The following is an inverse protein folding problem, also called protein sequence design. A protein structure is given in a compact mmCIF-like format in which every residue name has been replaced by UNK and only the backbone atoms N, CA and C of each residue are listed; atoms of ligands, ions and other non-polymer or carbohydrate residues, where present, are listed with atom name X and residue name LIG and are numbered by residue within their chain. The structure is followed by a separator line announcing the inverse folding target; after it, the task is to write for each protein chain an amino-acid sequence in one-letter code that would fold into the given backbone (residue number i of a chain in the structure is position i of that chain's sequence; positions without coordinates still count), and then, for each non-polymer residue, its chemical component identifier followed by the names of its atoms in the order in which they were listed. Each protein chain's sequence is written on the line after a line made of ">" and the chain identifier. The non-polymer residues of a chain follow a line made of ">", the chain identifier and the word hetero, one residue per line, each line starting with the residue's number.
data_IF_442386570493
#
_entry.id   IF_442386570493
#
_cell.length_a   1.000
_cell.length_b   1.000
_cell.length_c   1.000
_cell.angle_alpha   90.00
_cell.angle_beta   90.00
_cell.angle_gamma   90.00
#
_symmetry.space_group_name_H-M   'P 1'
#
loop_
_entity.id
_entity.type
_entity.pdbx_description
1 polymer ?
#
# COMPACT_ATOMS: atom_id res chain seq x y z
N UNK A 1 -13.63 51.78 -19.92
CA UNK A 1 -12.97 50.50 -19.78
C UNK A 1 -12.83 49.84 -18.62
N UNK A 2 -13.39 48.83 -19.04
CA UNK A 2 -13.18 47.67 -17.87
C UNK A 2 -11.86 47.28 -17.76
N UNK A 3 -11.57 47.01 -16.56
CA UNK A 3 -10.55 46.26 -16.57
C UNK A 3 -10.60 44.83 -16.28
N UNK A 4 -9.94 43.96 -17.56
CA UNK A 4 -10.09 42.82 -17.73
C UNK A 4 -9.56 42.12 -16.20
N UNK A 5 -10.30 40.98 -15.86
CA UNK A 5 -9.79 40.45 -14.55
C UNK A 5 -8.30 39.62 -14.58
N UNK A 6 -7.09 39.40 -13.90
CA UNK A 6 -5.76 38.98 -14.78
C UNK A 6 -6.33 37.85 -14.64
N UNK A 7 -5.89 37.64 -16.02
CA UNK A 7 -5.88 35.46 -16.66
C UNK A 7 -5.04 34.78 -15.74
N UNK A 8 -5.55 34.37 -14.82
CA UNK A 8 -4.81 33.09 -14.37
C UNK A 8 -4.17 32.26 -15.32
N UNK A 9 -2.67 32.28 -14.58
CA UNK A 9 -1.76 31.97 -15.45
C UNK A 9 -1.93 30.29 -15.75
N UNK A 10 -1.70 29.86 -16.23
CA UNK A 10 -2.08 27.58 -16.68
C UNK A 10 -0.78 27.42 -15.32
N UNK A 11 -1.11 26.53 -14.35
CA UNK A 11 -0.05 25.96 -13.74
C UNK A 11 -0.10 24.50 -14.52
N UNK A 12 1.07 23.99 -15.33
CA UNK A 12 1.47 23.04 -16.29
C UNK A 12 2.91 22.26 -15.63
N UNK A 13 2.05 20.85 -14.71
CA UNK A 13 3.13 19.80 -13.92
C UNK A 13 3.83 19.09 -15.20
N UNK A 14 4.95 17.97 -15.10
CA UNK A 14 5.09 17.08 -15.56
C UNK A 14 6.54 16.87 -14.96
N UNK A 15 7.30 16.01 -15.99
CA UNK A 15 8.24 15.21 -15.21
C UNK A 15 9.65 15.41 -14.65
N UNK A 16 9.59 17.38 -14.74
CA UNK A 16 10.67 17.89 -13.91
C UNK A 16 10.42 18.41 -12.61
N UNK A 17 8.91 18.13 -12.63
CA UNK A 17 8.17 19.13 -11.55
C UNK A 17 7.88 18.32 -9.90
N UNK A 18 8.56 16.80 -10.23
CA UNK A 18 7.82 15.95 -9.32
C UNK A 18 9.71 15.03 -8.80
N UNK A 19 10.64 15.39 -9.35
CA UNK A 19 11.61 14.93 -8.20
C UNK A 19 11.78 14.78 -7.05
N UNK A 20 12.44 13.73 -6.52
CA UNK A 20 12.40 13.57 -5.39
C UNK A 20 13.86 13.91 -4.36
N UNK A 21 14.42 15.18 -4.92
CA UNK A 21 15.88 15.72 -4.92
C UNK A 21 15.98 16.06 -3.49
N UNK A 22 15.27 16.10 -2.43
CA UNK A 22 15.38 16.56 -1.60
C UNK A 22 15.54 15.48 0.12
N UNK A 23 14.81 14.16 0.02
CA UNK A 23 13.95 13.71 0.62
C UNK A 23 14.49 12.37 0.89
N UNK A 24 15.65 11.63 0.41
CA UNK A 24 16.01 9.77 0.89
C UNK A 24 17.29 9.79 1.89
N UNK A 25 16.63 9.05 2.96
CA UNK A 25 17.37 9.09 4.29
C UNK A 25 18.87 8.99 4.20
N UNK A 26 20.01 9.82 4.32
CA UNK A 26 21.21 9.43 4.15
C UNK A 26 21.76 8.21 4.60
N UNK A 27 22.85 7.71 3.95
CA UNK A 27 23.56 6.47 4.38
C UNK A 27 23.65 6.42 6.07
N UNK A 28 24.42 7.34 6.39
CA UNK A 28 24.15 7.29 8.37
C UNK A 28 22.90 7.20 9.21
N UNK A 29 21.85 7.97 8.59
CA UNK A 29 20.42 7.63 9.16
C UNK A 29 19.72 6.20 8.86
N UNK A 30 20.09 5.94 7.50
CA UNK A 30 19.39 4.55 7.48
C UNK A 30 20.29 3.90 8.48
N UNK A 31 21.89 3.79 8.60
CA UNK A 31 22.37 2.91 9.71
C UNK A 31 21.85 2.97 11.06
N UNK A 32 21.54 4.30 11.48
CA UNK A 32 21.02 4.31 12.41
C UNK A 32 19.70 4.17 13.20
N UNK A 33 18.54 4.29 12.21
CA UNK A 33 17.43 3.01 11.81
C UNK A 33 17.53 1.48 11.92
N UNK A 34 18.51 1.49 11.34
CA UNK A 34 18.68 -0.54 11.25
C UNK A 34 19.26 -0.88 12.87
N UNK A 35 20.07 -0.04 13.19
CA UNK A 35 21.07 -0.19 14.46
C UNK A 35 19.79 -0.18 15.67
N UNK A 36 19.06 1.02 15.77
CA UNK A 36 17.63 1.04 16.77
C UNK A 36 16.56 0.08 16.20
N UNK A 37 16.68 -0.73 15.34
CA UNK A 37 15.44 -1.82 15.06
C UNK A 37 16.12 -3.07 15.70
N UNK A 38 17.45 -3.23 15.46
CA UNK A 38 17.85 -4.06 15.89
C UNK A 38 17.86 -4.44 17.24
N UNK A 39 18.45 -3.02 17.95
CA UNK A 39 18.38 -3.65 19.31
C UNK A 39 17.19 -3.73 19.90
N UNK A 40 16.03 -3.34 19.10
CA UNK A 40 14.71 -3.69 19.83
C UNK A 40 14.49 -5.29 19.72
N UNK A 41 14.90 -5.52 18.53
CA UNK A 41 14.72 -6.98 18.21
C UNK A 41 15.59 -7.77 19.45
N UNK A 42 16.60 -7.72 19.46
CA UNK A 42 17.76 -8.46 20.83
C UNK A 42 16.71 -8.07 22.03
N UNK A 43 15.94 -7.14 22.46
CA UNK A 43 15.63 -7.33 23.63
C UNK A 43 14.53 -8.17 23.82
N UNK A 44 13.30 -8.49 22.48
CA UNK A 44 12.44 -9.30 22.53
C UNK A 44 13.25 -10.82 22.56
N UNK A 45 14.26 -11.07 22.24
CA UNK A 45 14.99 -12.40 22.33
C UNK A 45 15.30 -12.76 23.73
N UNK A 46 15.95 -11.34 24.17
CA UNK A 46 16.43 -11.65 25.79
C UNK A 46 15.00 -11.59 26.32
N UNK A 47 13.88 -11.64 26.29
CA UNK A 47 12.50 -12.17 27.21
C UNK A 47 12.26 -13.59 27.04
N UNK A 48 12.59 -14.02 26.18
CA UNK A 48 12.09 -15.29 25.32
C UNK A 48 13.05 -16.42 25.69
N UNK A 49 14.43 -16.19 25.59
CA UNK A 49 15.59 -17.03 25.51
C UNK A 49 15.38 -18.21 26.48
N UNK A 50 14.53 -18.02 27.00
CA UNK A 50 14.99 -19.80 28.39
C UNK A 50 13.89 -20.63 27.62
N UNK A 51 12.64 -19.78 27.03
CA UNK A 51 11.78 -20.97 26.23
C UNK A 51 12.08 -22.16 25.78
N UNK A 52 11.76 -23.79 25.52
CA UNK A 52 12.52 -24.28 24.81
C UNK A 52 11.88 -24.26 23.38
N UNK A 53 12.73 -24.19 21.97
CA UNK A 53 12.29 -24.53 20.96
C UNK A 53 12.03 -22.76 20.24
N UNK A 54 11.94 -21.60 20.98
CA UNK A 54 11.67 -20.56 20.50
C UNK A 54 12.59 -20.25 19.20
N UNK A 55 13.90 -20.80 19.39
CA UNK A 55 15.38 -20.00 18.26
C UNK A 55 14.95 -20.72 16.99
N UNK A 56 14.30 -22.31 17.48
CA UNK A 56 13.86 -22.89 16.04
C UNK A 56 13.34 -22.15 14.59
N UNK A 57 12.19 -21.24 14.98
CA UNK A 57 11.65 -20.61 14.07
C UNK A 57 10.59 -19.47 15.10
N UNK A 58 10.93 -18.90 16.06
CA UNK A 58 9.79 -17.83 16.85
C UNK A 58 10.35 -16.33 16.45
N UNK A 59 9.70 -15.83 15.74
CA UNK A 59 10.15 -14.78 14.55
C UNK A 59 9.22 -13.35 15.39
N UNK A 60 10.07 -12.15 15.37
CA UNK A 60 8.95 -11.04 15.49
C UNK A 60 7.80 -10.84 15.27
N UNK A 61 8.06 -10.78 13.88
CA UNK A 61 6.60 -10.49 12.73
C UNK A 61 5.36 -12.16 13.06
N UNK A 62 3.93 -11.58 13.04
CA UNK A 62 2.54 -12.38 12.83
C UNK A 62 1.53 -11.04 12.95
N UNK A 63 0.98 -11.70 13.79
CA UNK A 63 -0.46 -11.14 13.79
C UNK A 63 -0.66 -10.47 15.67
N UNK A 64 0.25 -10.61 16.71
CA UNK A 64 0.01 -10.34 17.95
C UNK A 64 1.47 -8.81 17.90
N UNK A 65 1.57 -8.18 18.77
CA UNK A 65 3.22 -7.94 19.22
C UNK A 65 4.11 -9.01 19.49
N UNK A 66 5.24 -8.16 19.09
CA UNK A 66 6.65 -9.14 18.77
C UNK A 66 7.15 -10.12 19.46
N UNK A 67 6.94 -10.12 21.12
CA UNK A 67 7.27 -11.42 22.14
C UNK A 67 6.14 -12.58 21.75
N UNK A 68 5.14 -12.00 21.65
CA UNK A 68 3.60 -12.89 21.26
C UNK A 68 3.99 -13.76 19.89
N UNK A 69 4.39 -12.95 18.84
CA UNK A 69 4.70 -13.71 17.91
C UNK A 69 5.45 -14.82 17.81
N UNK A 70 6.96 -14.39 18.23
CA UNK A 70 8.00 -15.28 18.55
C UNK A 70 7.58 -16.75 19.71
N UNK A 71 6.57 -16.66 20.30
CA UNK A 71 6.08 -17.40 21.09
C UNK A 71 5.15 -18.67 20.48
N UNK A 72 4.11 -17.95 19.35
CA UNK A 72 3.11 -18.19 18.39
C UNK A 72 3.88 -18.84 17.38
N UNK A 73 4.94 -18.42 16.81
CA UNK A 73 5.78 -18.66 15.64
C UNK A 73 6.64 -20.33 15.74
N UNK A 74 7.22 -20.26 17.23
CA UNK A 74 7.84 -21.60 17.71
C UNK A 74 6.58 -22.68 17.66
N UNK A 75 5.45 -22.21 17.84
CA UNK A 75 4.63 -23.32 18.29
C UNK A 75 4.36 -24.37 16.92
N UNK A 76 4.06 -23.19 16.03
CA UNK A 76 3.55 -23.26 14.54
C UNK A 76 4.92 -24.01 13.90
N UNK A 77 5.79 -23.89 14.24
CA UNK A 77 7.00 -24.66 13.23
C UNK A 77 7.17 -25.86 14.21
N UNK A 78 6.87 -26.18 15.71
CA UNK A 78 6.71 -27.51 16.38
C UNK A 78 5.76 -28.40 15.48
N UNK A 79 4.40 -27.50 15.77
CA UNK A 79 3.54 -28.48 14.88
C UNK A 79 3.51 -29.13 13.46
N UNK A 80 4.56 -28.19 13.09
CA UNK A 80 4.43 -28.81 11.37
C UNK A 80 5.39 -29.85 11.43
N UNK A 81 6.99 -29.93 12.22
CA UNK A 81 7.47 -30.73 12.90
C UNK A 81 7.04 -32.25 13.04
N UNK A 82 5.47 -32.30 13.78
CA UNK A 82 4.77 -33.50 14.46
C UNK A 82 4.16 -34.19 13.18
N UNK A 83 3.59 -32.75 12.46
CA UNK A 83 2.81 -33.80 11.39
C UNK A 83 3.47 -33.97 10.46
N UNK A 84 5.29 -33.64 9.94
CA UNK A 84 5.97 -34.48 9.00
C UNK A 84 6.18 -36.07 9.69
N UNK A 85 6.52 -36.02 10.71
CA UNK A 85 7.26 -37.23 11.70
C UNK A 85 6.19 -38.43 11.38
N UNK A 86 5.26 -37.84 11.66
CA UNK A 86 3.38 -39.17 11.32
C UNK A 86 4.17 -39.49 9.51
N UNK A 87 4.08 -38.54 8.64
CA UNK A 87 4.48 -38.77 7.30
C UNK A 87 5.24 -39.44 7.11
N UNK A 88 6.51 -39.44 7.72
CA UNK A 88 8.06 -39.78 7.51
C UNK A 88 8.59 -40.65 7.96
N UNK A 89 8.15 -41.70 8.89
CA UNK A 89 7.86 -42.51 9.52
C UNK A 89 8.68 -43.78 8.89
N UNK A 90 8.23 -43.92 7.35
CA UNK A 90 9.11 -44.83 6.40
C UNK A 90 10.51 -44.91 5.82
N UNK A 91 11.43 -43.36 6.04
CA UNK A 91 12.79 -43.63 5.16
C UNK A 91 13.28 -42.83 6.75
N UNK A 92 14.05 -43.66 7.07
CA UNK A 92 15.79 -43.08 7.93
C UNK A 92 16.63 -43.67 7.62
N UNK A 93 17.67 -43.34 7.40
CA UNK A 93 18.97 -42.64 7.84
C UNK A 93 19.69 -41.30 7.49
N UNK A 94 20.59 -40.93 8.57
CA UNK A 94 21.80 -39.77 9.20
C UNK A 94 22.70 -40.35 8.31
N UNK A 95 23.35 -38.72 8.03
CA UNK A 95 24.55 -38.99 9.39
C UNK A 95 25.32 -36.90 9.48
N UNK A 96 25.61 -36.77 10.30
CA UNK A 96 25.54 -35.07 11.09
C UNK A 96 26.89 -34.60 10.59
N UNK A 97 26.58 -33.10 10.43
CA UNK A 97 27.98 -32.82 10.43
C UNK A 97 28.23 -31.57 12.11
N UNK A 98 29.40 -31.55 12.96
CA UNK A 98 29.48 -30.52 13.48
C UNK A 98 30.00 -28.92 12.82
N UNK A 99 29.21 -27.56 12.82
CA UNK A 99 29.76 -26.72 12.39
C UNK A 99 29.68 -25.90 14.17
N UNK A 100 30.68 -25.20 14.49
CA UNK A 100 30.90 -24.58 15.71
C UNK A 100 29.50 -24.12 16.11
N UNK A 101 29.21 -23.87 17.65
CA UNK A 101 27.71 -23.11 17.54
C UNK A 101 27.42 -21.76 17.24
N UNK A 102 26.58 -21.87 16.47
CA UNK A 102 26.10 -20.89 15.85
C UNK A 102 25.69 -19.62 16.68
N UNK A 103 26.00 -18.57 16.25
CA UNK A 103 25.15 -17.28 17.02
C UNK A 103 23.93 -17.62 16.68
N UNK A 104 23.20 -18.44 17.26
CA UNK A 104 22.15 -18.72 16.70
C UNK A 104 20.86 -17.35 17.35
N UNK A 105 21.40 -16.65 18.36
CA UNK A 105 20.53 -15.34 18.52
C UNK A 105 20.38 -14.11 17.37
N UNK A 106 21.81 -14.19 17.03
CA UNK A 106 22.43 -13.40 16.43
C UNK A 106 21.45 -13.48 14.81
N UNK A 107 21.50 -15.29 14.59
CA UNK A 107 20.82 -15.52 13.07
C UNK A 107 19.36 -15.14 13.22
N UNK A 108 18.66 -15.25 14.34
CA UNK A 108 16.99 -15.12 14.61
C UNK A 108 17.03 -13.28 14.41
N UNK A 109 18.05 -13.11 14.93
CA UNK A 109 18.16 -10.76 15.10
C UNK A 109 17.96 -10.51 13.38
N UNK A 110 18.77 -11.45 12.49
CA UNK A 110 18.86 -10.98 11.47
C UNK A 110 17.90 -11.81 10.68
N UNK A 111 17.41 -13.08 10.68
CA UNK A 111 16.21 -13.11 10.08
C UNK A 111 14.59 -12.30 10.24
N UNK A 112 14.50 -12.32 12.07
CA UNK A 112 13.10 -11.36 12.49
C UNK A 112 13.46 -9.69 11.79
N UNK A 113 14.53 -9.29 11.55
CA UNK A 113 14.89 -8.40 10.90
C UNK A 113 14.24 -7.84 9.43
N UNK A 114 15.03 -8.89 8.57
CA UNK A 114 14.35 -9.52 7.63
C UNK A 114 12.57 -9.38 7.02
N UNK A 115 12.21 -10.69 7.77
CA UNK A 115 11.40 -10.58 8.27
C UNK A 115 10.66 -9.49 8.13
N UNK A 116 10.12 -8.52 9.22
CA UNK A 116 9.79 -7.55 9.53
C UNK A 116 9.75 -6.75 8.44
N UNK A 117 10.74 -5.95 7.99
CA UNK A 117 10.90 -5.54 7.12
C UNK A 117 10.23 -5.74 5.36
N UNK A 118 10.25 -6.60 4.75
CA UNK A 118 9.44 -7.78 3.69
C UNK A 118 7.67 -7.94 4.49
N UNK A 119 7.63 -7.93 5.43
CA UNK A 119 6.13 -7.47 5.85
C UNK A 119 5.82 -6.58 5.89
N UNK A 120 6.16 -5.69 6.01
CA UNK A 120 5.37 -4.36 5.68
C UNK A 120 5.35 -3.77 4.32
N UNK A 121 6.86 -4.35 4.05
CA UNK A 121 6.83 -3.55 1.99
C UNK A 121 6.23 -4.54 1.30
N UNK A 122 5.65 -6.12 1.73
CA UNK A 122 4.74 -6.50 0.97
C UNK A 122 3.42 -6.18 1.23
N UNK A 123 3.32 -5.81 2.54
CA UNK A 123 1.64 -5.58 2.46
C UNK A 123 2.02 -4.11 2.00
N UNK A 124 2.55 -3.36 2.14
CA UNK A 124 2.84 -1.62 1.31
C UNK A 124 3.30 -1.66 0.34
N UNK A 125 3.21 -2.35 -0.96
CA UNK A 125 4.56 -2.00 -2.31
C UNK A 125 5.24 -1.00 -2.32
N UNK A 126 4.49 0.16 -1.83
CA UNK A 126 5.26 1.62 -2.62
C UNK A 126 5.78 2.10 -1.04
N UNK A 127 5.89 1.39 0.20
CA UNK A 127 7.25 1.26 1.20
C UNK A 127 8.48 1.12 0.78
N UNK A 128 9.04 2.17 0.95
CA UNK A 128 10.68 2.07 0.46
C UNK A 128 10.83 1.20 1.86
N UNK A 129 12.34 0.18 2.18
CA UNK A 129 12.71 -0.44 3.49
C UNK A 129 13.14 0.69 4.22
N UNK A 130 13.43 2.28 4.34
CA UNK A 130 13.56 2.38 4.88
C UNK A 130 12.79 3.16 5.83
N UNK A 131 11.78 3.55 4.99
CA UNK A 131 10.41 3.85 5.62
C UNK A 131 9.89 2.78 6.28
N UNK A 132 9.78 1.68 6.30
CA UNK A 132 9.52 0.30 6.70
C UNK A 132 9.79 0.34 8.40
N UNK A 133 11.68 0.40 8.01
CA UNK A 133 12.24 0.78 9.24
C UNK A 133 12.25 1.57 10.39
N UNK A 134 11.34 2.47 9.55
CA UNK A 134 10.73 3.82 10.25
C UNK A 134 9.84 3.93 11.22
N UNK A 135 8.83 3.25 10.33
CA UNK A 135 7.51 2.77 10.85
C UNK A 135 7.59 1.60 12.08
N UNK A 136 8.24 1.01 11.65
CA UNK A 136 8.98 -0.31 13.04
C UNK A 136 9.59 0.06 14.37
N UNK A 137 10.20 1.26 14.18
CA UNK A 137 10.71 1.97 15.48
C UNK A 137 10.08 2.61 16.03
N UNK A 138 9.03 3.27 15.50
CA UNK A 138 7.78 4.34 15.88
C UNK A 138 7.07 3.14 16.49
N UNK A 139 6.48 1.86 15.65
CA UNK A 139 5.66 1.13 16.28
C UNK A 139 6.07 0.36 17.34
N UNK A 140 7.44 0.71 18.06
CA UNK A 140 7.97 -0.14 18.90
C UNK A 140 8.32 -1.73 18.04
N UNK A 141 8.66 -2.06 17.32
CA UNK A 141 8.66 -3.47 16.51
C UNK A 141 7.43 -3.89 15.95
N UNK A 142 6.33 -3.40 16.45
CA UNK A 142 4.96 -4.58 16.49
C UNK A 142 4.42 -3.99 14.79
N UNK A 143 4.59 -5.27 14.31
CA UNK A 143 3.99 -4.88 12.60
C UNK A 143 2.63 -4.89 12.26
N UNK A 144 1.65 -4.56 13.45
CA UNK A 144 0.43 -4.63 13.01
C UNK A 144 -0.06 -3.02 13.35
N UNK A 145 0.63 -2.83 14.18
CA UNK A 145 0.46 -1.23 14.94
C UNK A 145 1.34 -0.74 13.92
N UNK A 146 2.36 -0.75 13.11
CA UNK A 146 3.24 -0.23 12.17
C UNK A 146 2.52 0.16 11.13
N UNK A 147 1.97 -1.04 10.40
CA UNK A 147 0.65 -1.17 9.46
C UNK A 147 -0.78 -0.12 9.62
N UNK A 148 -0.98 -0.10 11.35
CA UNK A 148 -1.83 1.22 11.50
C UNK A 148 -1.69 2.56 11.01
N UNK A 149 -0.12 2.86 11.58
CA UNK A 149 -0.19 4.13 11.00
C UNK A 149 0.05 4.62 9.90
N UNK A 150 1.02 3.55 9.33
CA UNK A 150 0.55 3.65 7.37
C UNK A 150 -0.69 4.18 6.80
N UNK A 151 -1.73 2.92 7.42
CA UNK A 151 -2.77 3.01 6.87
C UNK A 151 -3.22 4.16 7.25
N UNK A 152 -3.13 5.00 8.53
CA UNK A 152 -3.85 6.68 9.38
C UNK A 152 -2.73 7.44 8.04
N UNK A 153 -1.69 7.40 8.58
CA UNK A 153 -1.00 8.82 7.71
C UNK A 153 -1.30 8.58 6.35
N UNK A 154 -1.41 7.67 5.52
CA UNK A 154 -1.71 7.77 4.25
C UNK A 154 -3.64 7.96 4.21
N UNK A 155 -4.60 7.84 5.00
CA UNK A 155 -5.56 7.97 4.76
C UNK A 155 -6.53 7.24 4.56
N UNK A 156 -5.84 5.72 4.42
CA UNK A 156 -6.30 4.74 3.51
C UNK A 156 -7.71 3.60 4.60
N UNK A 157 -7.63 4.26 5.55
CA UNK A 157 -8.74 3.79 6.76
C UNK A 157 -10.25 3.46 6.07
N UNK A 158 -10.56 4.35 5.12
CA UNK A 158 -11.79 3.69 4.32
C UNK A 158 -11.58 2.74 3.39
N UNK A 159 -10.76 2.40 2.85
CA UNK A 159 -10.16 1.72 1.78
C UNK A 159 -9.75 0.28 2.14
N UNK A 160 -8.92 0.30 3.35
CA UNK A 160 -8.27 -0.67 4.02
C UNK A 160 -9.08 -1.40 5.11
N UNK A 161 -10.10 -1.83 4.65
CA UNK A 161 -11.34 -2.74 5.64
C UNK A 161 -10.56 -4.35 6.13
N UNK A 162 -10.61 -4.10 7.25
CA UNK A 162 -10.43 -5.71 8.03
C UNK A 162 -10.99 -6.64 7.81
N UNK A 163 -12.44 -6.43 7.56
CA UNK A 163 -12.96 -7.41 6.86
C UNK A 163 -13.01 -7.77 5.35
N UNK A 164 -12.15 -6.87 4.66
CA UNK A 164 -11.79 -7.76 3.11
C UNK A 164 -11.49 -8.74 3.18
N UNK A 165 -11.76 -9.87 2.52
CA UNK A 165 -11.12 -10.71 1.62
C UNK A 165 -10.01 -10.33 1.31
N UNK A 166 -9.40 -9.09 0.35
CA UNK A 166 -8.46 -8.85 -0.33
C UNK A 166 -7.70 -8.33 0.63
N UNK A 167 -7.57 -7.79 1.76
CA UNK A 167 -6.84 -7.44 2.63
C UNK A 167 -6.08 -8.56 3.54
N UNK A 168 -7.01 -9.26 3.56
CA UNK A 168 -7.02 -10.54 4.32
C UNK A 168 -5.75 -11.62 3.94
N UNK A 169 -6.46 -11.66 2.03
CA UNK A 169 -4.78 -12.09 1.37
C UNK A 169 -3.72 -11.98 0.89
N UNK A 170 -3.80 -10.31 1.23
CA UNK A 170 -2.66 -9.34 1.27
C UNK A 170 -2.05 -9.75 2.23
N UNK A 171 -2.17 -9.55 3.60
CA UNK A 171 -1.76 -10.13 5.29
C UNK A 171 -1.17 -11.62 4.72
N UNK A 172 -2.16 -12.86 4.43
CA UNK A 172 -1.30 -13.83 4.54
C UNK A 172 -0.46 -13.96 3.51
N UNK A 173 -0.47 -13.22 2.52
CA UNK A 173 1.09 -13.03 1.27
C UNK A 173 1.95 -12.68 2.15
N UNK A 174 1.98 -11.50 2.56
CA UNK A 174 2.72 -10.47 3.49
C UNK A 174 3.23 -11.54 4.84
N UNK A 175 2.51 -12.78 5.31
CA UNK A 175 3.65 -13.31 5.92
C UNK A 175 4.34 -14.62 5.69
N UNK A 176 3.73 -15.23 4.35
CA UNK A 176 4.55 -15.85 3.37
C UNK A 176 5.35 -15.34 3.56
N UNK A 177 5.66 -13.70 2.24
CA UNK A 177 6.94 -13.54 2.26
C UNK A 177 7.95 -12.99 3.37
N UNK A 178 7.72 -12.71 4.73
CA UNK A 178 8.38 -12.28 5.97
C UNK A 178 8.88 -13.80 6.06
N UNK A 179 8.24 -15.19 5.99
CA UNK A 179 8.42 -16.31 6.48
C UNK A 179 9.93 -16.54 5.44
N UNK A 180 9.72 -16.78 3.91
CA UNK A 180 10.83 -16.45 2.68
C UNK A 180 11.76 -16.02 3.29
N UNK A 181 11.90 -15.00 3.49
CA UNK A 181 12.45 -13.39 3.85
C UNK A 181 13.71 -14.01 5.23
N UNK A 182 12.96 -14.73 5.97
CA UNK A 182 13.33 -15.38 7.36
C UNK A 182 13.55 -16.37 7.64
N UNK A 183 13.75 -17.05 5.80
CA UNK A 183 14.77 -18.77 5.82
C UNK A 183 13.69 -19.55 6.59
N UNK A 184 12.18 -19.31 7.10
CA UNK A 184 11.49 -20.72 7.48
C UNK A 184 11.70 -21.89 6.18
N UNK A 185 11.62 -22.89 6.89
CA UNK A 185 11.51 -23.82 6.18
C UNK A 185 10.39 -24.44 5.25
N UNK A 186 8.86 -24.04 5.98
CA UNK A 186 7.64 -23.97 5.07
C UNK A 186 7.11 -21.95 5.00
N UNK A 187 7.31 -21.49 4.79
CA UNK A 187 6.44 -20.32 4.52
C UNK A 187 4.96 -20.35 4.23
N UNK A 188 4.54 -21.26 3.64
CA UNK A 188 3.06 -21.30 3.72
C UNK A 188 2.47 -22.22 5.37
N UNK A 189 3.07 -23.10 5.39
CA UNK A 189 2.60 -23.60 7.40
C UNK A 189 2.89 -22.59 8.09
N UNK A 190 3.62 -21.59 8.07
CA UNK A 190 3.98 -20.82 8.79
C UNK A 190 2.33 -19.74 8.75
N UNK A 191 1.98 -19.29 7.29
CA UNK A 191 1.05 -18.69 7.17
C UNK A 191 -0.31 -19.33 7.39
N UNK A 192 -0.40 -20.68 7.38
CA UNK A 192 -1.23 -21.48 7.65
C UNK A 192 -1.66 -21.48 9.59
N UNK A 193 -0.37 -21.68 10.06
CA UNK A 193 -0.63 -21.71 11.50
C UNK A 193 -1.08 -20.54 12.10
N UNK A 194 -0.79 -19.17 11.63
CA UNK A 194 -1.23 -17.84 11.82
C UNK A 194 -2.57 -17.85 11.60
N UNK A 195 -3.47 -18.54 10.37
CA UNK A 195 -4.63 -18.61 9.74
C UNK A 195 -5.70 -19.57 10.93
N UNK A 196 -5.22 -20.73 11.20
CA UNK A 196 -5.63 -21.17 12.35
C UNK A 196 -5.64 -20.63 13.92
N UNK A 197 -4.46 -19.62 14.49
CA UNK A 197 -4.91 -19.14 15.36
C UNK A 197 -5.58 -17.69 15.48
N UNK A 198 -5.84 -17.35 13.82
CA UNK A 198 -6.70 -16.00 13.88
C UNK A 198 -8.19 -16.69 13.69
N UNK A 199 -8.51 -17.46 14.02
CA UNK A 199 -9.96 -18.45 14.45
C UNK A 199 -10.35 -18.89 15.37
N UNK A 200 -9.07 -18.18 16.34
CA UNK A 200 -9.26 -18.98 17.65
C UNK A 200 -9.48 -18.05 18.79
N UNK A 201 -9.46 -17.58 20.24
CA UNK A 201 -9.61 -16.63 21.05
C UNK A 201 -8.27 -16.20 20.98
N UNK A 202 -7.67 -15.37 20.26
CA UNK A 202 -6.59 -14.48 20.41
C UNK A 202 -6.29 -13.75 21.36
N UNK A 203 -7.59 -13.43 21.65
CA UNK A 203 -7.35 -12.88 23.29
C UNK A 203 -6.61 -13.41 24.30
N UNK A 204 -6.50 -14.36 24.94
CA UNK A 204 -6.18 -15.93 25.48
C UNK A 204 -4.88 -15.83 25.20
N UNK A 205 -4.36 -15.94 23.73
CA UNK A 205 -3.07 -15.38 23.86
C UNK A 205 -2.31 -14.73 23.73
N UNK A 206 -2.88 -13.35 23.54
CA UNK A 206 -2.64 -12.22 24.02
C UNK A 206 -2.54 -11.95 25.42
N UNK A 207 -3.34 -12.42 26.34
CA UNK A 207 -3.22 -12.16 27.55
C UNK A 207 -2.21 -13.26 28.15
N UNK A 208 -1.99 -14.16 27.86
CA UNK A 208 -1.53 -14.81 28.72
C UNK A 208 0.02 -15.10 27.81
N UNK A 209 0.21 -13.95 27.16
CA UNK A 209 2.03 -13.59 26.47
C UNK A 209 2.01 -11.95 26.58
N UNK A 210 3.05 -11.86 26.92
CA UNK A 210 3.64 -10.51 27.24
C UNK A 210 3.86 -9.25 26.88
N UNK A 211 2.83 -8.72 26.93
CA UNK A 211 2.57 -7.55 25.79
C UNK A 211 3.29 -6.08 26.56
N UNK A 212 4.17 -6.45 27.64
CA UNK A 212 4.89 -4.96 28.52
C UNK A 212 6.25 -5.64 28.48
N UNK A 213 7.32 -4.51 29.02
CA UNK A 213 8.26 -4.49 28.82
C UNK A 213 8.90 -4.39 30.88
N UNK A 214 7.52 -3.89 31.55
CA UNK A 214 7.72 -3.59 33.23
C UNK A 214 7.43 -4.02 34.19
N UNK A 215 6.97 -5.75 33.49
CA UNK A 215 6.80 -6.75 35.11
C UNK A 215 7.38 -7.88 34.50
N UNK A 216 8.22 -8.45 35.94
CA UNK A 216 8.70 -9.32 36.16
C UNK A 216 7.74 -10.75 36.17
N UNK A 217 7.79 -11.19 34.66
CA UNK A 217 7.38 -12.96 34.84
C UNK A 217 8.22 -14.19 35.03
N UNK A 218 7.24 -14.66 35.49
CA UNK A 218 7.54 -16.39 35.55
C UNK A 218 7.27 -17.02 34.53
N UNK A 219 8.44 -18.12 34.23
CA UNK A 219 8.49 -19.36 33.31
C UNK A 219 7.22 -20.03 32.86
N UNK A 220 6.19 -19.86 34.64
CA UNK A 220 5.26 -20.46 34.01
C UNK A 220 4.12 -20.10 33.53
N UNK A 221 4.05 -18.77 33.18
CA UNK A 221 3.41 -18.06 32.50
C UNK A 221 3.29 -18.14 30.85
N UNK A 222 4.20 -18.14 30.67
CA UNK A 222 4.98 -18.66 28.75
C UNK A 222 4.79 -20.42 28.87
N UNK A 223 4.63 -21.26 30.06
CA UNK A 223 4.41 -22.18 29.61
C UNK A 223 3.15 -22.42 29.31
N UNK A 224 2.24 -21.70 30.07
CA UNK A 224 0.67 -21.85 29.99
C UNK A 224 0.38 -21.26 28.07
N UNK A 225 0.79 -20.29 27.89
CA UNK A 225 0.65 -19.44 27.00
C UNK A 225 0.92 -21.07 25.61
N UNK A 226 2.29 -21.32 25.71
CA UNK A 226 2.55 -22.30 24.94
C UNK A 226 1.92 -23.68 24.78
N UNK A 227 1.60 -23.83 25.62
CA UNK A 227 0.31 -25.05 25.87
C UNK A 227 -1.13 -24.80 24.95
N UNK A 228 -1.10 -23.43 25.59
CA UNK A 228 -2.57 -23.40 24.98
C UNK A 228 -2.42 -22.77 23.14
N UNK A 229 -1.27 -22.37 22.59
CA UNK A 229 -1.37 -22.37 21.28
C UNK A 229 -1.17 -23.89 20.45
N UNK A 230 -0.34 -24.51 21.16
CA UNK A 230 0.01 -25.89 21.03
C UNK A 230 -1.75 -26.89 20.63
N UNK A 231 -2.40 -26.77 21.72
CA UNK A 231 -3.69 -27.07 21.95
C UNK A 231 -4.62 -26.43 21.11
N UNK A 232 -4.59 -25.19 20.30
CA UNK A 232 -5.41 -24.84 19.72
C UNK A 232 -4.73 -25.76 18.14
N UNK A 233 -3.39 -25.51 17.82
CA UNK A 233 -3.17 -25.94 16.57
C UNK A 233 -3.28 -27.98 16.11
N UNK A 234 -2.73 -28.60 17.54
CA UNK A 234 -3.18 -29.81 17.43
C UNK A 234 -5.28 -30.12 17.36
N UNK A 235 -5.88 -28.94 17.95
CA UNK A 235 -7.19 -29.44 17.94
C UNK A 235 -7.97 -28.86 16.70
N UNK A 236 -7.24 -28.04 15.54
CA UNK A 236 -8.06 -27.80 14.81
C UNK A 236 -7.96 -28.53 13.22
N UNK A 237 -7.91 -29.13 12.54
CA UNK A 237 -7.81 -29.40 11.08
C UNK A 237 -8.17 -28.74 10.35
N UNK A 238 -7.17 -28.12 9.39
CA UNK A 238 -7.62 -26.87 8.37
C UNK A 238 -8.62 -27.70 7.36
N UNK A 239 -10.13 -26.46 7.80
CA UNK A 239 -10.77 -26.65 6.39
C UNK A 239 -10.49 -26.29 5.86
N UNK A 240 -10.55 -26.17 4.42
CA UNK A 240 -10.06 -26.15 2.94
C UNK A 240 -10.91 -24.51 2.85
N UNK A 241 -11.58 -23.67 3.58
CA UNK A 241 -12.02 -22.93 3.09
C UNK A 241 -11.83 -21.46 3.88
N UNK A 242 -11.39 -21.71 5.16
CA UNK A 242 -11.23 -20.41 5.88
C UNK A 242 -10.47 -19.39 5.17
N UNK A 243 -10.99 -18.03 5.65
CA UNK A 243 -9.87 -16.77 5.46
C UNK A 243 -9.38 -16.21 6.53
N UNK A 244 -8.03 -16.03 6.47
CA UNK A 244 -7.54 -15.29 7.46
C UNK A 244 -8.54 -14.18 8.49
N UNK A 245 -8.36 -14.48 9.34
CA UNK A 245 -9.65 -13.82 10.01
C UNK A 245 -8.50 -12.39 11.24
N UNK A 246 -8.83 -11.27 10.59
CA UNK A 246 -8.06 -9.78 11.23
C UNK A 246 -8.60 -8.99 12.20
N UNK A 247 -10.15 -9.24 12.32
CA UNK A 247 -10.98 -8.50 13.44
C UNK A 247 -10.34 -8.42 14.68
N UNK A 248 -9.43 -9.43 15.19
CA UNK A 248 -8.79 -9.44 16.50
C UNK A 248 -7.49 -9.09 16.75
N UNK A 249 -6.69 -9.63 16.07
CA UNK A 249 -5.59 -8.93 15.68
C UNK A 249 -5.65 -7.36 15.38
N UNK A 250 -6.65 -6.99 14.89
CA UNK A 250 -6.26 -5.58 14.44
C UNK A 250 -7.01 -4.77 15.86
N UNK A 251 -8.14 -5.03 16.10
CA UNK A 251 -8.31 -4.58 18.06
C UNK A 251 -7.53 -4.81 18.64
N UNK A 252 -6.50 -5.46 19.04
CA UNK A 252 -5.34 -5.76 19.30
C UNK A 252 -4.40 -4.92 19.55
N UNK A 253 -3.79 -4.72 17.66
CA UNK A 253 -2.72 -3.67 17.72
C UNK A 253 -3.40 -2.09 17.85
N UNK A 254 -4.66 -1.61 17.52
CA UNK A 254 -5.35 -0.77 17.67
C UNK A 254 -5.38 -0.39 19.19
N UNK A 255 -5.53 -1.07 19.98
CA UNK A 255 -5.15 -0.89 21.87
C UNK A 255 -3.93 -0.43 22.27
N UNK A 256 -3.25 -1.51 21.51
CA UNK A 256 -1.56 -0.86 21.61
C UNK A 256 -0.98 0.57 20.98
N UNK A 257 -2.01 0.85 19.87
CA UNK A 257 -1.41 2.04 19.14
C UNK A 257 -2.29 3.44 19.90
N UNK A 258 -3.08 3.12 20.81
CA UNK A 258 -3.65 4.24 21.57
C UNK A 258 -3.21 3.91 22.88
N UNK A 259 -2.50 2.95 23.38
CA UNK A 259 -1.55 3.17 24.33
C UNK A 259 -0.15 3.69 24.21
N UNK A 260 0.72 3.82 22.66
CA UNK A 260 1.97 4.34 22.63
C UNK A 260 1.39 5.96 21.90
N UNK A 261 0.57 6.42 21.77
CA UNK A 261 0.10 7.70 21.49
C UNK A 261 0.53 8.81 22.37
N UNK A 262 0.38 8.65 23.69
CA UNK A 262 1.49 9.62 24.25
C UNK A 262 3.04 9.58 23.85
N UNK A 263 3.85 8.73 23.53
CA UNK A 263 5.24 8.54 23.40
C UNK A 263 5.39 8.64 21.87
N UNK A 264 4.57 8.68 20.64
CA UNK A 264 4.61 8.85 19.61
C UNK A 264 5.27 10.19 19.23
N UNK A 265 6.60 10.57 18.32
CA UNK A 265 7.14 11.50 18.40
C UNK A 265 5.99 12.58 17.29
N UNK A 266 6.24 13.94 17.76
CA UNK A 266 5.35 14.84 17.31
C UNK A 266 5.55 15.18 15.74
N UNK A 267 6.58 14.47 15.62
CA UNK A 267 6.90 14.43 13.52
C UNK A 267 6.21 12.96 13.00
N UNK A 268 5.80 12.40 14.04
CA UNK A 268 4.76 11.35 13.12
C UNK A 268 3.31 11.56 13.33
N UNK A 269 3.05 12.58 13.79
CA UNK A 269 1.86 13.24 14.11
C UNK A 269 1.56 14.83 13.37
N UNK A 270 2.81 15.48 13.18
CA UNK A 270 3.19 16.50 12.60
C UNK A 270 3.37 15.64 11.23
N UNK A 271 2.60 16.52 9.69
CA UNK A 271 2.87 15.47 8.56
C UNK A 271 4.12 15.97 7.69
N UNK A 272 5.50 16.48 8.65
CA UNK A 272 6.17 17.09 8.15
C UNK A 272 7.95 16.42 7.91
N UNK A 273 7.94 15.66 8.27
CA UNK A 273 9.51 14.71 8.17
C UNK A 273 9.49 13.70 6.97
N UNK A 274 8.75 13.27 6.47
CA UNK A 274 8.58 12.74 5.41
C UNK A 274 7.52 13.09 4.62
N UNK A 275 7.93 13.58 3.07
CA UNK A 275 6.79 13.46 1.92
C UNK A 275 7.33 12.00 1.14
N UNK A 276 6.15 11.29 1.97
CA UNK A 276 5.90 10.04 1.26
C UNK A 276 5.44 10.02 -0.37
N UNK A 277 6.22 11.53 -1.05
CA UNK A 277 5.50 11.81 -2.09
C UNK A 277 5.64 10.61 -3.11
N UNK A 278 6.76 10.41 -3.36
CA UNK A 278 7.07 9.21 -3.91
C UNK A 278 6.35 7.69 -4.14
N UNK A 279 5.75 7.68 -2.39
CA UNK A 279 4.59 6.55 -2.62
C UNK A 279 3.58 6.96 -2.79
N UNK A 280 2.83 7.89 -2.23
CA UNK A 280 1.45 8.79 -2.87
C UNK A 280 1.82 8.46 -4.24
N UNK A 281 2.43 9.30 -5.12
CA UNK A 281 2.37 9.23 -6.29
C UNK A 281 1.96 7.82 -7.21
N UNK A 282 3.09 6.61 -6.41
CA UNK A 282 3.17 5.57 -7.27
C UNK A 282 1.35 4.59 -6.56
N UNK A 283 1.42 4.66 -5.37
CA UNK A 283 0.24 4.48 -5.23
C UNK A 283 -0.93 5.20 -6.27
N UNK A 284 -1.17 6.42 -6.28
CA UNK A 284 -1.92 7.40 -7.64
C UNK A 284 -1.82 6.77 -8.50
N UNK A 285 -0.64 6.43 -8.94
CA UNK A 285 -0.28 6.12 -10.08
C UNK A 285 -1.00 4.35 -10.46
N UNK A 286 -0.67 3.65 -9.57
CA UNK A 286 -1.31 2.00 -9.67
C UNK A 286 -2.92 2.24 -9.51
N UNK A 287 -3.76 3.04 -8.83
CA UNK A 287 -4.98 3.54 -9.28
C UNK A 287 -5.37 3.93 -10.97
N UNK A 288 -4.79 5.02 -10.94
CA UNK A 288 -4.66 5.22 -12.73
C UNK A 288 -4.52 3.89 -13.40
N UNK A 289 -3.43 3.40 -13.02
CA UNK A 289 -3.05 1.96 -13.93
C UNK A 289 -3.85 1.11 -13.56
N UNK A 290 -4.86 0.80 -12.95
CA UNK A 290 -6.00 -0.02 -12.66
C UNK A 290 -7.35 0.57 -13.58
N UNK A 291 -7.92 1.90 -13.48
CA UNK A 291 -8.96 2.13 -14.58
C UNK A 291 -8.29 2.01 -16.01
N UNK A 292 -7.05 1.98 -16.30
CA UNK A 292 -6.79 2.10 -18.38
C UNK A 292 -6.97 -0.25 -17.97
N UNK A 293 -6.93 -0.54 -17.26
CA UNK A 293 -6.78 -1.80 -17.25
C UNK A 293 -8.61 -2.40 -16.83
N UNK A 294 -9.09 -1.48 -16.67
CA UNK A 294 -10.82 -1.63 -17.08
C UNK A 294 -11.77 -1.22 -17.79
N UNK A 295 -11.07 -0.14 -18.40
CA UNK A 295 -11.20 0.32 -19.90
C UNK A 295 -11.01 -0.65 -21.06
N UNK A 296 -9.76 -1.12 -20.98
CA UNK A 296 -8.96 -2.17 -22.01
C UNK A 296 -10.54 -3.44 -22.04
N UNK A 297 -10.61 -3.94 -20.58
CA UNK A 297 -11.77 -4.80 -20.57
C UNK A 297 -12.84 -4.80 -21.12
N UNK A 298 -13.82 -3.29 -21.15
CA UNK A 298 -14.99 -3.08 -21.73
C UNK A 298 -14.81 -2.49 -23.24
N UNK A 299 -13.38 -2.14 -23.85
CA UNK A 299 -13.31 -1.29 -25.03
C UNK A 299 -13.16 -2.88 -26.17
N UNK A 300 -14.20 -2.83 -27.63
CA UNK A 300 -14.52 -3.97 -28.46
C UNK A 300 -12.75 -4.40 -28.64
N UNK A 301 -12.62 -5.77 -28.97
CA UNK A 301 -11.31 -6.35 -28.88
C UNK A 301 -10.61 -6.23 -30.51
N UNK A 302 -11.68 -6.23 -31.39
CA UNK A 302 -11.43 -5.91 -32.68
C UNK A 302 -10.96 -4.54 -33.23
N UNK A 303 -12.22 -3.53 -32.37
CA UNK A 303 -11.10 -2.31 -32.56
C UNK A 303 -9.81 -1.80 -31.60
N UNK A 304 -10.06 -2.62 -30.79
CA UNK A 304 -8.63 -2.07 -29.97
C UNK A 304 -7.56 -2.94 -30.65
N UNK A 305 -7.44 -3.99 -31.58
CA UNK A 305 -6.16 -4.49 -32.44
C UNK A 305 -6.15 -3.67 -33.16
N UNK A 306 -7.03 -3.21 -33.95
CA UNK A 306 -7.07 -2.45 -34.98
C UNK A 306 -6.94 -0.66 -35.37
N UNK A 307 -7.09 -0.20 -34.22
CA UNK A 307 -7.29 1.33 -34.45
C UNK A 307 -7.33 1.78 -32.87
N UNK A 308 -8.40 1.90 -32.17
CA UNK A 308 -7.99 2.20 -30.35
C UNK A 308 -7.24 2.09 -29.65
N UNK A 309 -6.19 1.09 -30.22
CA UNK A 309 -4.55 0.89 -29.31
C UNK A 309 -3.96 2.42 -29.66
N UNK A 310 -4.07 2.91 -30.63
CA UNK A 310 -3.19 4.25 -31.19
C UNK A 310 -4.14 4.97 -30.25
N UNK A 311 -4.89 5.54 -30.44
CA UNK A 311 -5.96 6.35 -30.11
C UNK A 311 -6.41 6.71 -28.23
N UNK A 312 -6.25 5.20 -27.76
CA UNK A 312 -6.04 5.02 -26.58
C UNK A 312 -4.51 5.14 -25.75
N UNK A 313 -3.29 5.36 -26.98
CA UNK A 313 -2.26 5.43 -26.12
C UNK A 313 -1.59 6.83 -26.88
N UNK A 314 -2.39 7.86 -27.59
CA UNK A 314 -2.19 8.94 -27.52
C UNK A 314 -2.72 10.23 -26.94
N UNK A 315 -4.56 9.60 -26.78
CA UNK A 315 -5.53 10.60 -25.90
C UNK A 315 -6.23 10.23 -25.11
N UNK A 316 -6.15 8.35 -24.99
CA UNK A 316 -7.50 8.14 -23.81
C UNK A 316 -6.80 8.81 -22.53
N UNK A 317 -7.00 9.87 -21.91
CA UNK A 317 -6.59 10.13 -20.63
C UNK A 317 -7.62 10.16 -19.64
N UNK A 318 -7.27 10.23 -18.65
CA UNK A 318 -8.40 9.44 -17.85
C UNK A 318 -9.07 10.88 -17.07
N UNK A 319 -8.74 11.85 -16.95
CA UNK A 319 -9.34 13.49 -16.92
C UNK A 319 -10.49 13.57 -17.82
N UNK A 320 -11.32 14.38 -17.43
CA UNK A 320 -12.25 14.63 -18.05
C UNK A 320 -13.95 14.55 -17.44
N UNK A 321 -15.05 14.61 -17.51
CA UNK A 321 -16.08 15.24 -16.68
C UNK A 321 -16.88 13.65 -16.21
N UNK A 322 -16.60 12.72 -16.85
CA UNK A 322 -16.70 11.29 -16.82
C UNK A 322 -16.13 11.14 -15.06
N UNK A 323 -16.40 9.65 -15.01
CA UNK A 323 -15.48 8.37 -14.30
C UNK A 323 -14.16 8.54 -14.68
N UNK A 324 -13.16 8.05 -13.91
CA UNK A 324 -12.23 7.85 -14.65
C UNK A 324 -11.86 6.90 -15.80
N UNK A 325 -12.66 5.70 -15.91
CA UNK A 325 -13.03 4.72 -16.81
C UNK A 325 -13.51 5.09 -18.12
N UNK A 326 -15.19 5.94 -17.82
CA UNK A 326 -15.61 6.61 -18.75
C UNK A 326 -14.75 7.33 -19.68
N UNK A 327 -13.73 8.47 -18.81
CA UNK A 327 -13.26 9.83 -19.35
C UNK A 327 -12.48 8.93 -20.32
N UNK A 328 -11.34 7.56 -20.19
CA UNK A 328 -10.65 6.55 -20.71
C UNK A 328 -11.54 6.16 -22.31
N UNK A 329 -12.33 5.51 -22.22
CA UNK A 329 -13.20 5.09 -23.01
C UNK A 329 -13.44 6.00 -24.24
N UNK A 330 -14.02 7.13 -23.96
CA UNK A 330 -14.64 8.21 -24.09
C UNK A 330 -13.62 9.26 -25.20
N UNK A 331 -12.50 9.41 -24.39
CA UNK A 331 -11.49 10.07 -25.27
C UNK A 331 -10.52 9.04 -26.25
N UNK A 332 -10.81 7.80 -26.35
CA UNK A 332 -10.27 6.75 -27.51
C UNK A 332 -10.84 7.01 -28.28
N UNK A 333 -12.39 6.48 -28.21
CA UNK A 333 -13.73 6.84 -29.05
C UNK A 333 -13.03 8.19 -29.86
N UNK A 334 -13.39 9.33 -29.38
CA UNK A 334 -13.66 10.69 -29.65
C UNK A 334 -12.27 10.64 -30.29
N UNK A 335 -10.70 10.48 -30.14
CA UNK A 335 -9.65 11.01 -30.79
C UNK A 335 -9.57 9.96 -31.94
N UNK A 336 -10.12 8.73 -31.78
CA UNK A 336 -10.27 7.75 -32.90
C UNK A 336 -11.22 8.04 -33.84
N UNK A 337 -11.60 9.12 -34.07
CA UNK A 337 -13.37 9.58 -35.15
C UNK A 337 -12.39 10.68 -35.62
N UNK A 338 -11.75 11.66 -34.44
CA UNK A 338 -11.41 13.32 -35.00
C UNK A 338 -10.27 13.10 -35.82
N UNK A 339 -9.66 11.98 -35.12
CA UNK A 339 -7.79 11.87 -35.79
C UNK A 339 -7.88 10.17 -36.32
N UNK A 340 -8.35 9.78 -37.47
CA UNK A 340 -8.56 8.01 -37.81
C UNK A 340 -6.91 8.15 -38.52
N UNK A 341 -6.21 6.75 -37.84
CA UNK A 341 -4.61 6.76 -38.30
C UNK A 341 -4.63 6.20 -39.66
N UNK A 342 -3.78 7.22 -40.23
CA UNK A 342 -3.35 7.28 -41.86
C UNK A 342 -2.82 5.76 -42.37
N UNK A 343 -2.50 4.90 -41.36
CA UNK A 343 -2.27 3.69 -41.83
C UNK A 343 -2.39 2.71 -40.70
N UNK A 344 -3.30 1.52 -40.65
CA UNK A 344 -3.93 0.61 -39.70
C UNK A 344 -2.91 -0.75 -39.31
N UNK A 345 -2.10 -0.55 -38.12
CA UNK A 345 -1.11 -1.43 -37.75
C UNK A 345 -1.87 -2.11 -36.45
N UNK A 346 -2.18 -3.71 -37.78
CA UNK A 346 -3.07 -4.73 -36.42
C UNK A 346 -1.78 -5.00 -35.11
N UNK A 347 -2.71 -5.41 -33.68
CA UNK A 347 -1.50 -5.22 -32.75
C UNK A 347 -1.84 -6.31 -32.00
N UNK A 348 -1.17 -7.69 -31.79
CA UNK A 348 -1.91 -8.62 -30.60
C UNK A 348 -1.82 -7.81 -28.97
N UNK A 349 -1.24 -7.10 -28.48
CA UNK A 349 -1.24 -6.50 -27.04
C UNK A 349 -0.75 -5.63 -27.37
N UNK A 350 -1.07 -4.81 -26.15
CA UNK A 350 -1.02 -3.15 -26.04
C UNK A 350 0.56 -3.45 -24.95
N UNK A 351 1.43 -2.91 -25.07
CA UNK A 351 2.44 -2.96 -23.89
C UNK A 351 2.64 -2.05 -23.01
N UNK A 352 2.86 -2.47 -22.02
CA UNK A 352 2.70 -2.10 -20.57
C UNK A 352 3.73 -0.80 -20.20
N UNK A 353 4.92 -0.56 -20.47
CA UNK A 353 5.37 0.49 -21.02
C UNK A 353 4.38 1.71 -21.38
N UNK A 354 3.53 1.25 -22.57
CA UNK A 354 2.58 2.37 -23.73
C UNK A 354 1.59 2.29 -22.03
N UNK A 355 1.19 1.27 -21.24
CA UNK A 355 -0.08 1.98 -20.64
C UNK A 355 0.46 2.96 -19.20
N UNK A 356 1.85 2.48 -19.17
CA UNK A 356 2.28 2.73 -17.83
C UNK A 356 2.59 4.62 -18.34
N UNK A 357 2.90 5.06 -19.37
CA UNK A 357 3.09 6.19 -20.08
C UNK A 357 1.95 6.94 -20.23
N UNK A 358 0.63 6.17 -20.60
CA UNK A 358 -0.85 7.41 -20.45
C UNK A 358 -0.78 7.40 -19.10
N UNK A 359 -0.57 6.30 -17.99
CA UNK A 359 -1.27 6.71 -16.68
C UNK A 359 -0.21 8.00 -16.04
N UNK A 360 0.75 7.77 -16.45
CA UNK A 360 1.65 8.85 -16.33
C UNK A 360 1.36 10.17 -16.49
N UNK A 361 0.85 10.08 -17.52
CA UNK A 361 0.53 11.59 -18.71
C UNK A 361 -1.41 11.91 -17.94
N UNK A 362 -1.98 10.84 -17.64
CA UNK A 362 -2.88 11.47 -16.88
C UNK A 362 -2.75 11.58 -15.62
N UNK A 363 -1.99 11.49 -15.27
CA UNK A 363 -1.39 11.97 -13.94
C UNK A 363 -1.04 13.59 -13.91
N UNK A 364 -0.54 13.76 -14.50
CA UNK A 364 0.40 14.83 -14.85
C UNK A 364 -1.22 15.86 -15.09
N UNK A 365 -2.06 15.28 -15.95
CA UNK A 365 -3.17 16.39 -16.46
C UNK A 365 -4.02 16.38 -15.46
N UNK A 366 -4.83 15.51 -14.12
CA UNK A 366 -5.43 16.12 -13.22
C UNK A 366 -4.24 16.83 -11.95
N UNK A 367 -3.52 16.55 -11.86
CA UNK A 367 -2.76 17.75 -11.21
C UNK A 367 -2.52 19.08 -11.62
N UNK A 368 -2.45 18.77 -12.89
CA UNK A 368 -2.52 20.24 -13.21
C UNK A 368 -3.91 21.11 -13.78
N UNK A 369 -4.79 20.24 -14.07
CA UNK A 369 -5.72 20.60 -14.00
C UNK A 369 -6.57 21.70 -12.08
N UNK A 370 -6.01 20.55 -11.29
CA UNK A 370 -6.33 20.85 -9.94
C UNK A 370 -5.84 22.40 -9.95
N UNK A 371 -4.56 22.07 -9.84
CA UNK A 371 -3.59 23.39 -9.62
C UNK A 371 -3.89 24.43 -10.07
N UNK A 372 -4.79 24.13 -11.59
CA UNK A 372 -4.98 25.47 -12.47
C UNK A 372 -6.31 25.76 -11.81
N UNK A 373 -7.10 25.07 -11.82
CA UNK A 373 -8.64 25.48 -11.12
C UNK A 373 -8.43 26.14 -9.66
N UNK A 374 -8.04 25.87 -9.08
CA UNK A 374 -7.51 26.30 -7.24
C UNK A 374 -6.37 26.91 -7.42
N UNK A 375 -6.10 27.95 -8.15
CA UNK A 375 -4.58 28.99 -8.19
C UNK A 375 -5.21 29.84 -7.27
N UNK A 376 -6.18 30.67 -6.99
CA UNK A 376 -6.72 31.44 -5.84
C UNK A 376 -5.83 30.61 -4.49
N UNK A 377 -6.42 29.89 -4.44
CA UNK A 377 -5.75 29.21 -3.02
C UNK A 377 -4.59 28.52 -2.76
N UNK A 378 -3.68 28.75 -3.77
CA UNK A 378 -2.50 28.58 -4.03
C UNK A 378 -2.19 27.22 -4.12
N UNK A 379 -3.62 26.22 -4.16
CA UNK A 379 -3.16 24.44 -4.43
C UNK A 379 -1.68 24.13 -4.60
N UNK A 380 -1.06 23.35 -3.97
CA UNK A 380 0.40 22.94 -4.25
C UNK A 380 -0.06 21.71 -5.18
N UNK A 381 1.24 21.44 -6.04
CA UNK A 381 1.35 19.66 -6.50
C UNK A 381 1.01 18.83 -5.67
N UNK A 382 1.50 18.88 -4.12
CA UNK A 382 1.56 18.14 -3.77
C UNK A 382 -0.44 17.36 -2.44
N UNK A 383 -0.52 18.88 -2.79
CA UNK A 383 -2.12 18.91 -1.99
C UNK A 383 -3.10 19.03 -3.06
N UNK A 384 -2.67 18.75 -4.23
CA UNK A 384 -3.31 18.25 -5.15
C UNK A 384 -3.42 16.84 -5.42
N UNK A 385 -2.04 15.87 -5.15
CA UNK A 385 -1.85 14.92 -5.26
C UNK A 385 -2.79 14.24 -4.15
N UNK A 386 -2.61 14.72 -3.06
CA UNK A 386 -3.03 14.25 -1.98
C UNK A 386 -4.96 14.20 -2.10
N UNK A 387 -5.02 15.02 -2.37
CA UNK A 387 -6.69 15.55 -2.62
C UNK A 387 -7.12 14.12 -3.63
N UNK A 388 -6.50 13.92 -4.95
CA UNK A 388 -6.65 13.04 -5.58
C UNK A 388 -6.48 11.74 -5.49
N UNK A 389 -5.87 11.11 -4.58
CA UNK A 389 -5.60 10.19 -3.67
C UNK A 389 -6.96 9.84 -2.63
N UNK A 390 -7.26 10.77 -1.96
CA UNK A 390 -8.34 10.66 -1.05
C UNK A 390 -9.89 9.91 -2.06
N UNK A 391 -9.87 10.34 -3.39
CA UNK A 391 -11.03 10.32 -4.27
C UNK A 391 -10.77 9.22 -5.29
N UNK A 392 -9.81 8.60 -4.85
CA UNK A 392 -9.20 7.23 -5.76
C UNK A 392 -9.01 7.94 -7.37
N UNK A 393 -8.50 8.92 -7.52
CA UNK A 393 -8.62 9.85 -9.11
C UNK A 393 -9.62 10.12 -9.77
N UNK A 394 -10.45 10.25 -9.10
CA UNK A 394 -11.83 10.57 -9.54
C UNK A 394 -11.99 12.46 -9.48
N UNK A 395 -11.95 13.00 -10.88
CA UNK A 395 -11.39 14.77 -10.69
C UNK A 395 -12.92 15.08 -10.37
N UNK A 396 -14.15 14.32 -10.53
CA UNK A 396 -15.15 15.04 -9.99
C UNK A 396 -15.80 15.50 -8.42
N UNK A 397 -14.89 13.90 -7.98
CA UNK A 397 -15.22 14.28 -6.52
C UNK A 397 -14.06 14.98 -6.07
N UNK A 398 -12.82 15.55 -6.42
CA UNK A 398 -11.55 15.91 -6.63
C UNK A 398 -11.81 17.94 -6.30
N UNK A 399 -13.08 18.14 -7.31
CA UNK A 399 -13.69 19.06 -7.73
C UNK A 399 -14.92 19.37 -7.33
N UNK A 400 -15.30 19.60 -6.61
CA UNK A 400 -16.90 19.68 -5.92
C UNK A 400 -17.41 20.37 -7.59
N UNK A 401 -17.43 21.49 -7.52
CA UNK A 401 -17.46 22.83 -8.37
C UNK A 401 -17.34 21.71 -10.32
N UNK A 402 -16.69 20.99 -10.58
CA UNK A 402 -16.64 20.60 -11.58
C UNK A 402 -17.62 20.67 -12.87
N UNK A 403 -19.39 20.45 -12.32
CA UNK A 403 -20.19 20.11 -12.75
C UNK A 403 -21.71 21.52 -12.60
N UNK A 404 -21.12 22.54 -11.61
CA UNK A 404 -21.81 23.67 -11.49
C UNK A 404 -21.33 24.51 -12.55
N UNK A 405 -22.49 25.01 -13.02
CA UNK A 405 -22.45 26.47 -14.18
C UNK A 405 -21.57 27.53 -13.50
N UNK A 406 -20.76 28.07 -14.76
CA UNK A 406 -20.03 29.47 -14.06
C UNK A 406 -20.76 30.52 -14.05
N UNK A 407 -22.06 30.41 -14.10
CA UNK A 407 -23.11 31.69 -14.35
C UNK A 407 -23.66 32.13 -12.91
N UNK A 408 -23.22 31.59 -11.83
CA UNK A 408 -23.78 31.92 -10.42
C UNK A 408 -22.26 32.13 -9.94
N UNK A 409 -21.78 33.26 -10.24
CA UNK A 409 -20.91 34.17 -9.53
C UNK A 409 -22.08 34.79 -8.50
N UNK A 410 -21.64 33.80 -7.31
CA UNK A 410 -21.63 34.30 -5.74
C UNK A 410 -20.14 34.43 -5.64
N UNK A 411 -19.79 35.85 -4.88
CA UNK A 411 -18.43 36.24 -4.49
C UNK A 411 -17.72 35.25 -3.32
N UNK A 412 -18.27 34.00 -3.16
CA UNK A 412 -17.58 33.31 -2.21
C UNK A 412 -17.06 31.82 -2.61
N UNK A 413 -16.81 31.81 -4.28
CA UNK A 413 -16.49 30.75 -4.93
C UNK A 413 -14.65 30.45 -4.93
N UNK A 414 -13.97 28.99 -4.36
CA UNK A 414 -12.97 28.84 -4.68
C UNK A 414 -11.78 28.65 -5.77
N UNK A 415 -12.63 28.91 -7.08
CA UNK A 415 -11.76 29.14 -8.03
C UNK A 415 -11.95 29.95 -9.08
N UNK A 416 -10.43 29.89 -9.34
CA UNK A 416 -10.27 31.06 -9.92
C UNK A 416 -9.41 31.08 -11.66
N UNK A 417 -9.24 29.78 -12.35
CA UNK A 417 -9.65 29.65 -13.40
C UNK A 417 -10.94 28.88 -13.95
N UNK A 418 -11.48 29.21 -15.03
CA UNK A 418 -12.59 28.39 -16.15
C UNK A 418 -12.10 26.98 -16.39
N UNK A 419 -13.30 26.49 -16.32
CA UNK A 419 -13.17 24.46 -16.54
C UNK A 419 -12.51 24.44 -17.62
N UNK A 420 -12.71 25.11 -18.73
CA UNK A 420 -11.80 24.97 -19.94
C UNK A 420 -10.43 25.78 -19.77
N UNK A 421 -9.86 26.66 -18.96
CA UNK A 421 -8.77 26.78 -18.86
C UNK A 421 -7.98 25.75 -17.92
N UNK A 422 -8.32 25.12 -17.29
CA UNK A 422 -8.15 23.45 -16.42
C UNK A 422 -7.59 22.63 -17.28
N UNK A 423 -8.86 22.07 -18.28
CA UNK A 423 -8.86 21.39 -19.27
C UNK A 423 -7.10 21.67 -20.24
N UNK A 424 -7.00 22.78 -20.43
CA UNK A 424 -6.28 23.21 -21.42
C UNK A 424 -4.76 22.97 -21.05
N UNK A 425 -4.79 23.29 -19.60
CA UNK A 425 -3.57 22.59 -18.47
C UNK A 425 -3.02 21.46 -18.59
N UNK A 426 -4.51 20.55 -18.19
CA UNK A 426 -4.43 18.94 -18.34
C UNK A 426 -3.64 17.95 -19.85
N UNK A 427 -4.79 18.87 -20.49
CA UNK A 427 -3.71 18.49 -22.01
C UNK A 427 -2.46 18.87 -22.23
N UNK A 428 -1.90 19.78 -21.96
CA UNK A 428 -0.86 20.19 -22.02
C UNK A 428 0.25 19.51 -21.08
N UNK A 429 0.29 19.20 -20.23
CA UNK A 429 0.96 18.43 -19.50
C UNK A 429 0.74 17.30 -19.60
N UNK A 430 -0.27 16.74 -19.88
CA UNK A 430 -0.38 15.16 -20.46
C UNK A 430 0.22 14.85 -22.04
N UNK A 431 0.12 15.94 -22.77
CA UNK A 431 1.02 16.08 -23.78
C UNK A 431 0.51 15.44 -25.12
N UNK A 432 -0.98 15.80 -24.66
CA UNK A 432 -2.01 15.40 -25.48
C UNK A 432 -1.55 16.09 -27.22
N UNK A 433 -1.77 15.29 -28.33
CA UNK A 433 -1.43 15.50 -29.33
C UNK A 433 -2.03 16.87 -30.30
N UNK A 434 -3.46 17.39 -29.21
CA UNK A 434 -4.37 18.56 -29.95
C UNK A 434 -4.79 19.24 -28.79
N UNK A 435 -4.10 20.29 -28.03
CA UNK A 435 -4.57 20.03 -26.72
C UNK A 435 -5.97 21.26 -26.28
N UNK A 436 -5.94 22.08 -27.61
CA UNK A 436 -7.11 22.72 -27.55
C UNK A 436 -8.45 22.40 -28.15
N UNK A 437 -8.24 20.94 -28.75
CA UNK A 437 -9.47 20.44 -28.76
C UNK A 437 -10.09 19.30 -28.51
N UNK A 438 -9.61 19.10 -26.63
CA UNK A 438 -9.50 18.41 -25.69
C UNK A 438 -10.94 19.25 -24.94
N UNK A 439 -10.71 20.53 -25.30
CA UNK A 439 -12.08 21.46 -24.44
C UNK A 439 -13.36 21.56 -24.53
N UNK A 440 -13.51 21.36 -26.10
CA UNK A 440 -15.07 21.11 -26.68
C UNK A 440 -15.75 19.99 -26.62
N UNK A 441 -14.29 18.67 -26.28
CA UNK A 441 -15.36 17.37 -26.13
C UNK A 441 -15.86 17.29 -24.85
N UNK A 442 -14.57 17.83 -23.93
CA UNK A 442 -14.83 17.94 -22.34
C UNK A 442 -15.93 18.85 -21.67
N UNK A 443 -16.46 20.24 -22.01
CA UNK A 443 -16.99 21.27 -21.80
C UNK A 443 -18.82 20.50 -22.37
N UNK A 444 -19.56 21.19 -21.52
CA UNK A 444 -20.80 20.42 -21.57
C UNK A 444 -21.86 20.84 -22.73
N UNK A 445 -21.43 21.25 -23.70
CA UNK A 445 -22.10 21.41 -25.12
C UNK A 445 -21.64 20.20 -25.75
N UNK A 446 -21.88 18.60 -25.34
CA UNK A 446 -22.50 17.57 -25.75
C UNK A 446 -23.61 17.01 -25.30
N UNK A 447 -24.54 17.86 -24.18
CA UNK A 447 -25.53 17.37 -23.57
C UNK A 447 -27.07 17.29 -24.42
N UNK A 448 -26.24 18.18 -25.50
CA UNK A 448 -27.57 18.44 -26.79
C UNK A 448 -27.10 17.24 -28.18
N UNK A 449 -26.20 16.25 -27.88
CA UNK A 449 -25.49 15.58 -29.26
C UNK A 449 -25.85 13.91 -28.68
N UNK A 450 -26.33 13.22 -27.90
CA UNK A 450 -26.28 12.13 -27.68
C UNK A 450 -27.85 12.02 -27.28
#
# INVERSE_FOLDING_TARGET
>A
MEAAAPSAALRVYGPSNFRDDELVFNSGEIGRLQSELRAKIESCYGRVRQLPGVLDAGFCFGLLDPVSNIVAGASIARAAVEAKEEEEEEERSLPGARLGEPDLIGDMNRRSFHGLVDFLTALFPHLTNAMAIWYLNEARLDPLVAALLIVKRRGMERSFGFASDTTAAAVETALRCAAASAQHPNPSQFALGWKLLSHSDLNNVAAVLPSSANSDYSDESFAAAIAMVDDVLLKKQPQPTSVLSLEKSWELASARLRNLGPDLSPIVLEKKVFLERAAVWRMLLTTIHGYYLQALARLPKDKLQSHYHHSLLQAGHCYGPLDPVGNIILNTIWYSRAYPPAKNVEISAISTRGLLRIAVRSLYGLVSFLCTRCAATHLTPDEAIRRLQAVAADLRLADPNLLLDDDKNDDDMVVSATVEQAYTAAAAAARHPEPHHQNTSSSQKQRSRF
#
